data_IF_375485092446
#
_entry.id   IF_375485092446
#
_cell.length_a   1.000
_cell.length_b   1.000
_cell.length_c   1.000
_cell.angle_alpha   90.00
_cell.angle_beta   90.00
_cell.angle_gamma   90.00
#
_symmetry.space_group_name_H-M   'P 1'
#
loop_
_entity.id
_entity.type
_entity.pdbx_description
1 polymer ?
#
# COMPACT_ATOMS: atom_id res chain seq x y z
N UNK A 1 -10.43 -9.79 1.54
CA UNK A 1 -10.06 -8.46 2.80
C UNK A 1 -8.74 -8.24 2.01
N UNK A 2 -8.77 -6.77 2.47
CA UNK A 2 -7.72 -6.21 1.69
C UNK A 2 -6.64 -6.29 2.82
N UNK A 3 -5.27 -6.86 1.98
CA UNK A 3 -3.96 -7.30 3.26
C UNK A 3 -2.83 -5.45 2.55
N UNK A 4 -2.08 -5.37 3.27
CA UNK A 4 -1.28 -4.48 3.50
C UNK A 4 0.18 -4.85 3.78
N UNK A 5 0.94 -4.74 3.40
CA UNK A 5 2.54 -5.40 3.59
C UNK A 5 3.41 -4.42 3.58
N UNK A 6 3.48 -3.02 4.28
CA UNK A 6 4.17 -2.07 4.59
C UNK A 6 3.38 -0.72 5.48
N UNK A 7 2.93 -0.79 6.34
CA UNK A 7 2.61 -0.15 7.05
C UNK A 7 3.06 0.48 8.44
N UNK A 8 3.54 -0.97 8.63
CA UNK A 8 4.52 -1.15 9.92
C UNK A 8 5.92 -0.89 10.00
N UNK A 9 6.09 -1.53 8.93
CA UNK A 9 7.99 -2.39 8.35
C UNK A 9 7.70 -2.20 6.91
N UNK A 10 9.13 -2.28 6.04
CA UNK A 10 9.27 -2.24 4.93
C UNK A 10 9.72 -4.05 4.87
N UNK A 11 7.93 -4.66 4.73
CA UNK A 11 8.51 -5.98 4.54
C UNK A 11 9.11 -6.75 3.01
N UNK A 12 8.57 -5.61 2.10
CA UNK A 12 9.37 -5.78 0.80
C UNK A 12 11.08 -5.63 0.66
N UNK A 13 11.62 -4.72 1.27
CA UNK A 13 13.01 -4.32 1.40
C UNK A 13 13.83 -5.56 2.11
N UNK A 14 13.49 -5.71 3.70
CA UNK A 14 14.10 -6.34 3.95
C UNK A 14 13.32 -8.10 4.53
N UNK A 15 12.21 -8.29 4.62
CA UNK A 15 11.35 -9.29 4.53
C UNK A 15 10.86 -10.16 3.50
N UNK A 16 11.14 -9.77 2.21
CA UNK A 16 11.20 -10.35 0.99
C UNK A 16 10.82 -12.12 1.29
N UNK A 17 11.50 -12.54 1.69
CA UNK A 17 11.61 -14.17 1.19
C UNK A 17 11.02 -14.62 2.33
N UNK A 18 10.34 -14.10 4.14
CA UNK A 18 9.26 -14.15 4.98
C UNK A 18 8.26 -13.73 4.12
N UNK A 19 7.98 -12.97 3.11
CA UNK A 19 6.38 -12.66 2.81
C UNK A 19 6.56 -13.66 1.57
N UNK A 20 7.45 -14.05 0.63
CA UNK A 20 6.81 -15.16 -0.21
C UNK A 20 7.06 -16.39 0.72
N UNK A 21 7.43 -16.96 1.55
CA UNK A 21 7.32 -18.12 2.56
C UNK A 21 5.48 -18.07 3.26
N UNK A 22 5.51 -16.95 3.55
CA UNK A 22 3.42 -16.52 4.06
C UNK A 22 3.19 -17.22 3.03
N UNK A 23 2.60 -16.77 1.80
CA UNK A 23 2.18 -16.58 0.36
C UNK A 23 1.84 -17.87 0.36
N UNK A 24 3.17 -19.11 -0.08
CA UNK A 24 3.33 -19.86 -0.35
C UNK A 24 2.50 -20.66 1.09
N UNK A 25 3.05 -20.39 2.26
CA UNK A 25 2.47 -21.23 3.20
C UNK A 25 0.56 -21.28 3.42
N UNK A 26 0.23 -20.43 2.91
CA UNK A 26 -1.28 -19.67 2.63
C UNK A 26 -1.45 -19.47 3.89
N UNK A 27 -1.07 -18.94 4.86
CA UNK A 27 -1.10 -17.88 6.13
C UNK A 27 -0.49 -17.36 6.45
N UNK A 28 -0.33 -16.60 7.80
CA UNK A 28 0.52 -15.45 8.62
C UNK A 28 -0.08 -15.33 9.63
N UNK A 29 0.95 -15.16 11.14
CA UNK A 29 0.69 -14.65 12.18
C UNK A 29 1.15 -13.04 12.52
N UNK A 30 -0.07 -12.23 12.88
CA UNK A 30 0.50 -10.90 13.13
C UNK A 30 0.24 -11.06 15.30
N UNK A 31 0.74 -10.41 16.10
CA UNK A 31 0.77 -10.20 17.59
C UNK A 31 0.52 -8.54 17.41
N UNK A 32 -0.49 -9.07 18.30
CA UNK A 32 -1.42 -7.27 18.85
C UNK A 32 -0.30 -6.47 19.46
N UNK A 33 0.27 -5.41 19.04
CA UNK A 33 1.16 -4.82 19.72
C UNK A 33 1.02 -4.14 21.31
N UNK A 34 -0.67 -3.95 20.98
CA UNK A 34 -1.00 -3.67 22.80
C UNK A 34 -1.63 -4.75 23.70
N UNK A 35 -1.79 -6.05 23.11
CA UNK A 35 -1.87 -6.69 23.61
C UNK A 35 -1.20 -8.33 23.10
N UNK A 36 0.50 -8.45 24.03
CA UNK A 36 1.41 -9.05 23.07
C UNK A 36 1.05 -10.69 22.96
N UNK A 37 0.62 -11.52 23.80
CA UNK A 37 -0.21 -12.36 24.25
C UNK A 37 -1.03 -12.99 23.15
N UNK A 38 -2.14 -11.87 22.54
CA UNK A 38 -3.07 -11.95 21.42
C UNK A 38 -2.54 -12.33 20.33
N UNK A 39 -2.58 -13.30 19.54
CA UNK A 39 -1.94 -13.79 17.63
C UNK A 39 -3.29 -13.39 17.07
N UNK A 40 -2.95 -12.92 16.05
CA UNK A 40 -4.37 -13.63 14.92
C UNK A 40 -3.34 -13.59 14.10
N UNK A 41 -3.87 -15.05 13.49
CA UNK A 41 -4.23 -15.95 12.05
C UNK A 41 -4.99 -15.38 11.20
N UNK A 42 -4.63 -15.18 9.74
CA UNK A 42 -5.10 -14.92 8.38
C UNK A 42 -4.89 -15.48 7.67
N UNK A 43 -5.37 -16.14 6.72
CA UNK A 43 -5.69 -17.18 5.90
C UNK A 43 -4.92 -16.25 4.36
N UNK A 44 -4.11 -16.42 3.93
CA UNK A 44 -3.35 -15.82 2.03
C UNK A 44 -3.71 -16.84 1.02
N UNK A 45 -4.71 -17.23 1.41
CA UNK A 45 -5.40 -17.78 -0.22
C UNK A 45 -6.27 -17.08 -1.24
N UNK A 46 -6.23 -17.38 -2.58
CA UNK A 46 -7.12 -16.50 -3.22
C UNK A 46 -8.40 -15.85 -3.30
N UNK A 47 -9.07 -16.76 -2.27
CA UNK A 47 -10.38 -16.66 -1.92
C UNK A 47 -10.60 -15.88 -0.60
N UNK A 48 -9.56 -15.65 0.00
CA UNK A 48 -9.55 -15.00 1.26
C UNK A 48 -8.77 -13.09 1.40
N UNK A 49 -8.09 -12.94 0.04
CA UNK A 49 -7.25 -11.82 -0.27
C UNK A 49 -7.96 -11.19 -1.23
N UNK A 50 -8.81 -10.23 -1.42
CA UNK A 50 -8.81 -9.52 -2.48
C UNK A 50 -8.06 -8.54 -3.44
N UNK A 51 -7.21 -7.91 -2.02
CA UNK A 51 -6.23 -7.14 -2.99
C UNK A 51 -5.06 -6.86 -1.93
N UNK A 52 -4.08 -7.25 -2.73
CA UNK A 52 -2.34 -6.94 -1.66
C UNK A 52 -1.93 -5.37 -2.26
N UNK A 53 -1.78 -5.01 -0.66
CA UNK A 53 -1.31 -3.07 -1.30
C UNK A 53 0.27 -3.59 -0.82
N UNK A 54 1.36 -3.24 -1.47
CA UNK A 54 2.60 -3.16 -1.19
C UNK A 54 3.26 -1.57 -1.03
N UNK A 55 3.56 -1.70 0.04
CA UNK A 55 4.11 -0.25 0.21
C UNK A 55 5.77 0.04 0.64
N UNK A 56 6.83 0.18 0.21
CA UNK A 56 8.11 -0.19 -0.01
C UNK A 56 8.72 1.07 -0.36
N UNK A 57 9.84 1.44 -0.04
CA UNK A 57 11.49 2.63 -0.36
C UNK A 57 12.28 1.62 -1.06
N UNK A 58 11.91 0.03 -1.43
CA UNK A 58 12.79 -0.71 -2.12
C UNK A 58 12.39 -2.22 -2.69
N UNK A 59 11.59 -2.09 -3.74
CA UNK A 59 11.38 -3.19 -4.31
C UNK A 59 12.52 -3.96 -4.57
N UNK A 60 13.50 -4.04 -5.18
CA UNK A 60 14.85 -4.90 -5.83
C UNK A 60 14.93 -5.97 -5.47
N UNK A 61 14.60 -5.98 -4.13
CA UNK A 61 14.77 -7.78 -3.33
C UNK A 61 13.60 -8.64 -3.90
N UNK A 62 12.53 -8.07 -4.12
CA UNK A 62 11.72 -9.25 -4.40
C UNK A 62 11.17 -9.16 -6.22
N UNK A 63 11.89 -8.39 -6.53
CA UNK A 63 11.56 -8.25 -8.13
C UNK A 63 11.96 -9.69 -9.26
N UNK A 64 12.38 -10.23 -8.55
CA UNK A 64 13.21 -11.69 -9.43
C UNK A 64 11.71 -12.75 -9.04
N UNK A 65 10.87 -12.84 -7.97
CA UNK A 65 9.66 -13.73 -7.65
C UNK A 65 8.66 -12.75 -7.38
N UNK A 66 8.28 -11.83 -7.82
CA UNK A 66 7.14 -10.68 -7.38
C UNK A 66 6.16 -11.70 -8.24
N UNK A 67 6.31 -12.26 -9.20
CA UNK A 67 5.21 -13.26 -10.18
C UNK A 67 4.88 -14.41 -9.35
N UNK A 68 5.17 -14.81 -8.38
CA UNK A 68 4.79 -15.73 -7.15
C UNK A 68 3.55 -15.18 -6.38
N UNK A 69 3.74 -13.89 -6.67
CA UNK A 69 2.62 -13.50 -6.16
C UNK A 69 1.71 -12.83 -6.93
N UNK A 70 2.16 -12.20 -7.90
CA UNK A 70 1.03 -11.19 -8.84
C UNK A 70 0.25 -12.05 -10.16
N UNK A 71 0.67 -12.88 -10.22
CA UNK A 71 0.34 -13.84 -11.44
C UNK A 71 -1.46 -14.47 -10.07
N UNK A 72 -1.34 -14.33 -8.76
CA UNK A 72 -2.21 -15.37 -7.85
C UNK A 72 -3.31 -14.03 -7.26
N UNK A 73 -2.60 -13.13 -7.13
CA UNK A 73 -3.36 -11.91 -6.52
C UNK A 73 -3.73 -10.40 -7.24
N UNK A 74 -5.09 -9.91 -7.33
CA UNK A 74 -4.94 -8.82 -7.41
C UNK A 74 -3.74 -8.00 -6.49
N UNK A 75 -3.01 -7.18 -7.21
CA UNK A 75 -1.96 -5.88 -6.78
C UNK A 75 -1.91 -4.64 -6.74
N UNK A 76 -1.52 -3.94 -5.87
CA UNK A 76 -1.37 -2.37 -5.76
C UNK A 76 -0.15 -1.91 -5.72
N UNK A 77 0.34 -1.18 -5.93
CA UNK A 77 2.22 -1.15 -5.69
C UNK A 77 2.57 0.19 -5.30
N UNK A 78 2.49 1.06 -3.68
CA UNK A 78 3.06 2.16 -3.24
C UNK A 78 4.55 2.01 -3.05
N UNK A 79 5.17 3.05 -4.06
CA UNK A 79 6.77 3.15 -3.99
C UNK A 79 7.22 4.60 -3.58
N UNK A 80 7.88 4.72 -2.23
CA UNK A 80 7.57 5.52 -1.84
C UNK A 80 9.23 6.36 -2.59
N UNK A 81 9.40 7.48 -3.31
CA UNK A 81 10.46 7.82 -3.92
C UNK A 81 10.67 9.05 -3.57
N UNK A 82 11.71 9.97 -2.40
CA UNK A 82 12.26 11.36 -2.08
C UNK A 82 12.93 11.93 -2.25
N UNK A 83 13.23 13.20 -2.34
CA UNK A 83 14.50 13.79 -2.65
C UNK A 83 16.07 13.28 -1.07
N UNK A 84 15.77 12.77 -0.42
CA UNK A 84 16.26 12.90 0.97
C UNK A 84 17.98 11.67 0.37
N UNK A 85 18.47 12.40 1.37
CA UNK A 85 20.05 11.46 1.02
C UNK A 85 19.99 10.61 2.35
N UNK A 86 21.40 10.24 2.52
CA UNK A 86 21.67 9.43 3.97
C UNK A 86 21.45 9.59 5.17
N UNK A 87 21.31 11.12 4.99
CA UNK A 87 21.63 12.41 6.04
C UNK A 87 20.13 11.91 6.93
N UNK A 88 18.81 11.33 6.15
CA UNK A 88 17.33 11.40 6.34
C UNK A 88 16.64 10.05 6.52
N UNK A 89 17.72 9.56 5.54
CA UNK A 89 17.14 8.09 4.94
C UNK A 89 18.62 7.27 4.72
N UNK A 90 19.01 6.87 5.73
CA UNK A 90 20.26 6.15 5.83
C UNK A 90 20.24 4.21 5.15
N UNK A 91 19.08 4.12 4.92
CA UNK A 91 18.98 2.83 4.62
C UNK A 91 18.31 2.59 3.23
N UNK A 92 17.50 3.96 2.83
CA UNK A 92 16.90 4.00 1.38
C UNK A 92 18.13 3.78 0.09
N UNK A 93 18.14 3.15 -1.12
CA UNK A 93 18.59 3.66 -2.32
C UNK A 93 19.08 4.94 -2.50
N UNK A 94 19.56 5.04 -3.42
CA UNK A 94 19.40 6.27 -4.44
C UNK A 94 18.31 6.60 -5.04
N UNK A 95 17.90 7.96 -5.47
CA UNK A 95 17.45 8.23 -6.07
C UNK A 95 17.48 7.55 -7.67
N UNK A 96 18.35 7.35 -8.01
CA UNK A 96 18.70 7.02 -9.66
C UNK A 96 18.58 5.43 -9.18
N UNK A 97 18.65 4.51 -8.42
CA UNK A 97 18.36 2.82 -8.42
C UNK A 97 17.28 3.32 -8.25
N UNK A 98 16.32 3.96 -7.03
CA UNK A 98 15.00 3.80 -6.94
C UNK A 98 14.01 3.63 -8.24
N UNK A 99 14.52 5.04 -9.10
CA UNK A 99 13.87 4.68 -10.48
C UNK A 99 13.87 3.65 -11.56
N UNK A 100 14.96 3.33 -11.61
CA UNK A 100 15.56 1.97 -12.09
C UNK A 100 14.62 0.66 -11.54
N UNK A 101 14.85 0.84 -10.79
CA UNK A 101 14.13 -0.46 -9.78
C UNK A 101 12.15 -0.03 -9.87
N UNK A 102 11.72 1.26 -10.04
CA UNK A 102 10.20 1.58 -10.09
C UNK A 102 10.07 0.78 -11.59
N UNK A 103 11.10 1.51 -12.90
CA UNK A 103 10.55 1.05 -14.29
C UNK A 103 10.32 -0.40 -14.25
N UNK A 104 11.37 -1.47 -13.34
CA UNK A 104 11.45 -2.63 -13.96
C UNK A 104 10.02 -3.38 -13.18
N UNK A 105 9.92 -2.51 -12.00
CA UNK A 105 8.33 -2.80 -11.20
C UNK A 105 7.11 -2.43 -12.14
N UNK A 106 7.08 -1.56 -12.70
CA UNK A 106 6.26 -1.24 -13.83
C UNK A 106 5.78 -2.16 -15.04
N UNK A 107 7.73 -2.45 -15.40
CA UNK A 107 7.18 -3.31 -16.86
C UNK A 107 7.04 -5.07 -16.03
N UNK A 108 6.94 -5.57 -15.15
CA UNK A 108 6.44 -6.43 -14.39
C UNK A 108 4.72 -6.24 -14.05
N UNK A 109 4.22 -5.39 -13.45
CA UNK A 109 3.19 -5.35 -12.97
C UNK A 109 1.97 -4.46 -13.94
N UNK A 110 2.63 -3.63 -15.09
CA UNK A 110 1.80 -2.52 -15.45
C UNK A 110 1.62 -1.08 -14.74
N UNK A 111 1.91 -0.12 -15.68
CA UNK A 111 2.17 1.32 -14.72
C UNK A 111 0.55 1.89 -13.84
N UNK A 112 -0.34 0.92 -14.50
CA UNK A 112 -1.62 1.06 -13.59
C UNK A 112 -2.19 0.41 -11.85
N UNK A 113 -1.01 -0.11 -11.70
CA UNK A 113 -1.04 -0.59 -10.61
C UNK A 113 0.68 -0.70 -9.88
N UNK A 114 0.83 0.87 -10.00
CA UNK A 114 2.27 1.89 -9.61
C UNK A 114 1.90 2.97 -9.45
N UNK A 115 1.47 3.12 -8.10
CA UNK A 115 1.99 4.63 -7.44
C UNK A 115 3.44 5.04 -7.29
N UNK A 116 3.52 6.62 -7.45
CA UNK A 116 4.98 7.00 -7.05
C UNK A 116 3.99 7.79 -5.50
N UNK A 117 4.76 7.56 -4.33
CA UNK A 117 5.09 8.37 -2.82
C UNK A 117 5.77 8.94 -3.04
N UNK A 118 5.79 10.17 -3.14
CA UNK A 118 6.15 11.57 -2.83
C UNK A 118 6.16 12.28 -1.33
N UNK A 119 6.51 11.17 -0.32
CA UNK A 119 5.72 11.33 1.10
C UNK A 119 7.01 10.81 2.01
N UNK A 120 7.30 11.41 2.97
CA UNK A 120 6.64 12.94 3.20
C UNK A 120 7.66 14.15 2.84
N UNK A 121 6.68 15.16 2.36
CA UNK A 121 7.51 16.15 2.09
C UNK A 121 7.44 17.09 3.73
N UNK A 122 8.94 17.17 3.50
CA UNK A 122 9.78 18.41 5.38
C UNK A 122 10.93 18.90 4.66
N UNK A 123 10.96 20.27 5.34
CA UNK A 123 11.74 21.39 4.99
C UNK A 123 12.75 21.19 5.91
N UNK A 124 14.54 21.30 5.58
CA UNK A 124 15.39 21.65 6.52
C UNK A 124 16.18 22.50 5.74
N UNK A 125 17.60 23.53 6.34
CA UNK A 125 18.90 24.04 5.78
C UNK A 125 18.75 23.54 4.38
N UNK A 126 19.07 22.14 4.48
CA UNK A 126 19.54 21.51 2.93
C UNK A 126 18.04 21.37 2.01
N UNK A 127 17.10 21.03 2.52
CA UNK A 127 16.13 20.47 1.85
C UNK A 127 14.84 21.41 2.09
N UNK A 128 15.37 22.65 0.79
CA UNK A 128 14.37 23.54 0.69
C UNK A 128 13.21 23.46 -0.23
N UNK A 129 12.35 24.12 -0.07
CA UNK A 129 11.17 24.60 -1.17
C UNK A 129 11.87 24.58 -2.55
N UNK A 130 12.74 25.23 -2.74
CA UNK A 130 13.99 25.00 -4.46
C UNK A 130 14.56 23.76 -4.91
N UNK A 131 14.59 23.20 -3.66
CA UNK A 131 15.56 21.50 -4.08
C UNK A 131 14.29 21.09 -4.68
N UNK A 132 12.95 21.22 -3.63
CA UNK A 132 12.16 19.75 -3.65
C UNK A 132 11.56 20.18 -4.98
N UNK A 133 11.31 21.47 -5.53
CA UNK A 133 11.02 22.12 -6.97
C UNK A 133 11.96 21.33 -7.72
N UNK A 134 12.68 21.07 -7.72
CA UNK A 134 13.99 20.57 -8.84
C UNK A 134 14.29 19.18 -9.19
N UNK A 135 14.16 18.78 -7.58
CA UNK A 135 13.97 17.14 -7.57
C UNK A 135 12.55 16.50 -7.43
N UNK A 136 11.60 17.08 -7.72
CA UNK A 136 9.90 16.66 -7.86
C UNK A 136 10.33 17.15 -9.65
N UNK A 137 10.21 17.88 -10.03
CA UNK A 137 10.73 17.72 -11.75
C UNK A 137 11.47 16.84 -12.24
N UNK A 138 12.63 16.50 -12.14
CA UNK A 138 13.64 15.35 -12.33
C UNK A 138 12.91 14.31 -12.30
N UNK A 139 12.01 13.73 -11.09
CA UNK A 139 11.63 12.61 -10.68
C UNK A 139 10.34 12.25 -11.70
N UNK A 140 9.57 13.41 -12.02
CA UNK A 140 8.38 13.02 -12.48
C UNK A 140 8.66 12.83 -14.00
N UNK A 141 10.01 13.42 -14.69
CA UNK A 141 10.01 13.42 -15.94
C UNK A 141 10.39 11.99 -15.95
N UNK A 142 11.41 11.13 -15.12
CA UNK A 142 11.53 10.11 -15.41
C UNK A 142 10.54 8.71 -14.86
N UNK A 143 9.34 9.21 -14.35
CA UNK A 143 8.54 8.29 -13.78
C UNK A 143 7.40 8.12 -14.34
N UNK A 144 6.61 9.41 -15.01
CA UNK A 144 5.64 9.73 -15.51
C UNK A 144 4.87 8.36 -16.40
N UNK A 145 5.58 7.93 -17.34
CA UNK A 145 5.79 6.52 -18.23
C UNK A 145 5.01 5.84 -17.55
N UNK A 146 5.75 5.49 -16.20
CA UNK A 146 5.87 4.02 -15.54
C UNK A 146 5.04 4.13 -14.32
N UNK A 147 4.55 5.15 -14.42
CA UNK A 147 3.41 5.12 -13.06
C UNK A 147 1.53 5.52 -12.90
N UNK A 148 0.57 5.51 -12.72
CA UNK A 148 -0.53 5.53 -12.54
C UNK A 148 -0.93 6.76 -11.88
N UNK A 149 -0.07 7.26 -10.65
CA UNK A 149 -0.16 8.45 -10.34
C UNK A 149 0.93 8.73 -8.97
N UNK A 150 0.56 10.35 -8.51
CA UNK A 150 1.89 10.32 -7.60
C UNK A 150 0.69 11.06 -6.35
N UNK A 151 1.03 10.48 -5.16
CA UNK A 151 0.53 10.67 -3.81
C UNK A 151 1.96 11.37 -2.90
N UNK A 152 1.37 12.41 -2.11
CA UNK A 152 2.20 13.02 -1.44
C UNK A 152 1.75 13.47 0.31
N UNK A 153 2.18 13.81 1.15
CA UNK A 153 1.88 14.50 2.33
C UNK A 153 3.02 15.27 2.51
N UNK A 154 2.67 16.33 3.44
CA UNK A 154 3.34 17.05 4.38
C UNK A 154 3.61 16.02 5.89
N UNK A 155 4.87 16.43 6.35
CA UNK A 155 5.61 15.96 7.51
C UNK A 155 4.38 15.62 8.84
N UNK A 156 4.02 15.50 8.89
CA UNK A 156 3.29 15.47 10.63
C UNK A 156 4.69 15.54 11.45
N UNK A 157 4.17 17.02 12.61
CA UNK A 157 4.98 17.26 13.49
C UNK A 157 4.38 16.25 14.91
N UNK A 158 4.79 15.45 15.31
CA UNK A 158 4.89 14.48 16.44
C UNK A 158 5.77 14.58 17.51
N UNK A 159 5.81 14.12 18.76
CA UNK A 159 6.74 14.74 19.73
C UNK A 159 8.43 13.96 19.10
N UNK A 160 8.42 12.63 19.17
CA UNK A 160 9.61 12.11 18.34
C UNK A 160 10.79 12.47 17.67
N UNK A 161 9.25 13.22 16.55
CA UNK A 161 9.77 13.88 15.93
C UNK A 161 10.90 15.02 15.78
N UNK A 162 10.70 15.54 17.13
CA UNK A 162 11.45 16.66 17.50
C UNK A 162 12.58 16.48 17.81
N UNK A 163 12.64 15.19 18.48
CA UNK A 163 14.20 14.49 19.09
C UNK A 163 14.63 14.12 17.90
N UNK A 164 14.26 13.68 17.12
CA UNK A 164 15.15 12.43 15.94
C UNK A 164 15.53 13.64 14.76
N UNK A 165 15.10 14.79 14.54
CA UNK A 165 15.14 15.41 13.33
C UNK A 165 15.07 17.19 14.25
N UNK A 166 16.05 17.55 15.09
CA UNK A 166 16.15 19.06 15.51
C UNK A 166 16.56 20.05 14.15
N UNK A 167 17.10 19.45 13.05
CA UNK A 167 17.01 20.36 12.06
C UNK A 167 15.51 20.36 10.78
N UNK A 168 14.21 20.01 11.65
CA UNK A 168 13.39 20.23 10.89
C UNK A 168 13.19 21.67 11.09
N UNK A 169 12.28 22.45 9.93
CA UNK A 169 11.92 23.24 9.75
C UNK A 169 10.65 23.63 9.92
N UNK A 170 9.79 23.65 11.14
CA UNK A 170 7.96 23.63 10.25
C UNK A 170 7.39 23.96 9.43
N UNK A 171 6.50 23.83 8.55
CA UNK A 171 6.17 24.49 7.22
C UNK A 171 4.69 24.98 8.05
N UNK A 172 5.28 26.45 7.37
CA UNK A 172 3.87 27.45 7.59
C UNK A 172 2.91 27.08 6.16
N UNK A 173 1.76 27.57 6.12
CA UNK A 173 0.24 27.42 5.29
C UNK A 173 1.05 28.11 3.74
N UNK A 174 1.90 28.72 4.27
CA UNK A 174 2.67 29.80 2.61
C UNK A 174 3.20 29.04 2.32
N UNK A 175 4.28 27.99 2.78
CA UNK A 175 5.11 27.45 2.66
C UNK A 175 4.34 25.81 2.00
N UNK A 176 3.56 25.10 2.65
CA UNK A 176 2.55 24.47 1.91
C UNK A 176 2.25 24.80 0.90
N UNK A 177 1.57 25.72 0.38
CA UNK A 177 0.60 25.77 -0.72
C UNK A 177 2.00 26.31 -1.68
N UNK A 178 3.00 27.02 -1.59
CA UNK A 178 4.27 27.32 -2.47
C UNK A 178 4.25 25.93 -3.45
N UNK A 179 4.54 24.75 -2.44
CA UNK A 179 4.66 23.42 -2.55
C UNK A 179 3.72 22.83 -3.34
N UNK A 180 2.82 23.11 -3.58
CA UNK A 180 1.44 22.62 -3.44
C UNK A 180 1.14 22.83 -5.19
N UNK A 181 1.90 24.21 -5.37
CA UNK A 181 1.50 25.05 -6.45
C UNK A 181 2.51 24.24 -7.19
N UNK A 182 3.87 24.27 -6.98
CA UNK A 182 4.86 23.54 -8.09
C UNK A 182 4.22 22.31 -8.43
N UNK A 183 4.07 21.28 -7.29
CA UNK A 183 4.04 20.17 -7.60
C UNK A 183 2.74 20.14 -8.29
N UNK A 184 1.58 20.47 -8.47
CA UNK A 184 0.65 20.46 -9.23
C UNK A 184 0.80 21.37 -10.89
N UNK A 185 1.43 22.04 -10.94
CA UNK A 185 2.14 22.38 -12.11
C UNK A 185 2.89 21.83 -12.88
N UNK A 186 3.96 20.63 -11.69
CA UNK A 186 4.66 20.21 -12.43
C UNK A 186 4.24 18.76 -13.02
N UNK A 187 2.90 18.51 -11.93
CA UNK A 187 2.57 16.58 -12.45
C UNK A 187 1.26 17.02 -13.84
N UNK A 188 1.15 18.44 -13.61
CA UNK A 188 -0.14 18.60 -14.58
C UNK A 188 0.90 18.96 -16.15
N UNK A 189 2.14 18.76 -16.28
CA UNK A 189 3.42 19.02 -17.14
C UNK A 189 3.76 17.68 -18.02
N UNK A 190 3.71 16.95 -16.53
CA UNK A 190 3.98 15.61 -17.24
C UNK A 190 3.01 14.46 -17.35
N UNK A 191 1.42 14.71 -17.26
CA UNK A 191 0.34 14.28 -17.50
C UNK A 191 0.00 13.41 -16.14
N UNK A 192 0.63 13.51 -14.80
CA UNK A 192 0.66 12.88 -14.03
C UNK A 192 -0.83 13.26 -12.87
N UNK A 193 -1.22 12.71 -12.48
CA UNK A 193 -2.76 12.80 -11.49
C UNK A 193 -1.94 12.51 -10.08
N UNK A 194 -2.23 13.84 -9.50
CA UNK A 194 -1.59 14.36 -7.89
C UNK A 194 -2.80 14.40 -6.90
N UNK A 195 -2.37 13.45 -5.79
CA UNK A 195 -3.32 13.77 -5.15
C UNK A 195 -2.45 13.62 -3.69
N UNK A 196 -3.39 14.11 -2.46
CA UNK A 196 -2.42 14.00 -1.28
C UNK A 196 -3.01 13.01 -0.56
N UNK A 197 -2.29 12.61 0.77
CA UNK A 197 -2.80 11.22 1.55
C UNK A 197 -2.71 11.90 2.72
N UNK A 198 -3.64 11.95 3.86
CA UNK A 198 -3.91 12.53 5.46
C UNK A 198 -3.36 13.76 5.70
N UNK A 199 -3.44 14.64 5.01
CA UNK A 199 -3.11 15.79 4.76
C UNK A 199 -4.17 17.09 4.74
N UNK A 200 -4.46 17.89 5.84
CA UNK A 200 -5.82 18.46 5.97
C UNK A 200 -4.71 19.89 5.15
N UNK A 201 -5.96 20.30 4.52
CA UNK A 201 -6.20 21.53 3.88
C UNK A 201 -6.75 21.12 2.14
N UNK A 202 -7.40 21.98 1.41
CA UNK A 202 -7.87 21.91 0.04
C UNK A 202 -6.60 22.35 -1.02
N UNK A 203 -5.80 21.70 -1.77
CA UNK A 203 -5.25 22.35 -2.86
C UNK A 203 -5.79 22.08 -4.12
N UNK A 204 -6.90 22.39 -4.37
CA UNK A 204 -8.08 21.50 -5.41
C UNK A 204 -7.34 22.44 -6.63
N UNK A 205 -7.40 24.28 -6.55
CA UNK A 205 -6.80 25.32 -6.80
C UNK A 205 -5.54 24.92 -7.64
N UNK A 206 -4.60 24.28 -7.20
CA UNK A 206 -3.78 23.27 -8.08
C UNK A 206 -3.37 21.63 -8.77
N UNK A 207 -4.83 21.58 -9.20
CA UNK A 207 -5.04 20.60 -9.64
C UNK A 207 -4.48 19.70 -8.64
N UNK A 208 -4.45 19.98 -8.00
CA UNK A 208 -4.28 18.46 -6.51
C UNK A 208 -5.33 17.47 -5.84
N UNK A 209 -5.73 16.53 -5.83
CA UNK A 209 -7.04 15.76 -5.29
C UNK A 209 -6.94 15.85 -4.11
N UNK A 210 -7.89 15.70 -3.16
CA UNK A 210 -7.75 15.24 -1.73
C UNK A 210 -8.39 13.92 -1.61
N UNK A 211 -7.89 13.09 -1.59
CA UNK A 211 -8.03 11.56 -0.84
C UNK A 211 -7.48 10.54 -0.57
N UNK A 212 -7.86 9.36 -0.12
CA UNK A 212 -6.85 8.38 0.54
C UNK A 212 -6.20 7.82 -0.19
N UNK A 213 -4.85 7.27 -0.33
CA UNK A 213 -4.25 6.54 -1.36
C UNK A 213 -4.54 5.27 -1.42
N UNK A 214 -5.23 4.47 -0.40
CA UNK A 214 -6.05 3.25 -1.03
C UNK A 214 -7.67 3.59 -0.84
N UNK A 215 -7.95 3.33 -1.88
CA UNK A 215 -9.38 3.63 -2.72
C UNK A 215 -9.65 2.88 -3.57
N UNK A 216 -11.16 2.09 -3.07
CA UNK A 216 -11.19 1.04 -3.89
C UNK A 216 -12.01 1.08 -5.50
N UNK A 217 -12.41 2.28 -5.96
CA UNK A 217 -13.23 2.50 -7.27
C UNK A 217 -11.25 2.49 -8.02
N UNK A 218 -10.30 3.34 -7.30
CA UNK A 218 -8.67 3.28 -8.08
C UNK A 218 -8.31 2.36 -8.27
N UNK A 219 -8.17 1.29 -7.08
CA UNK A 219 -7.59 -0.26 -6.91
C UNK A 219 -8.31 -0.77 -7.89
N UNK A 220 -9.75 -0.88 -7.86
CA UNK A 220 -10.66 -1.78 -8.86
C UNK A 220 -10.27 -1.50 -10.23
N UNK A 221 -10.19 -0.44 -10.97
CA UNK A 221 -9.96 0.07 -12.22
C UNK A 221 -8.43 -0.91 -12.55
N UNK A 222 -7.40 -0.51 -11.22
CA UNK A 222 -5.92 -1.08 -11.54
C UNK A 222 -6.10 -2.18 -11.56
N UNK A 223 -7.43 -3.35 -11.26
CA UNK A 223 -6.92 -4.67 -11.51
C UNK A 223 -8.05 -5.38 -12.02
N UNK A 224 -9.27 -4.33 -12.62
CA UNK A 224 -10.24 -4.52 -13.67
C UNK A 224 -11.43 -5.60 -12.76
N UNK A 225 -11.39 -5.20 -11.30
CA UNK A 225 -12.42 -5.88 -10.33
C UNK A 225 -13.42 -4.85 -10.03
N UNK A 226 -14.59 -4.91 -9.40
CA UNK A 226 -15.75 -3.80 -8.76
C UNK A 226 -15.56 -4.26 -7.23
N UNK A 227 -15.46 -3.70 -6.60
CA UNK A 227 -15.65 -3.51 -4.98
C UNK A 227 -16.90 -2.93 -4.62
N UNK A 228 -17.48 -3.40 -3.85
CA UNK A 228 -18.65 -2.82 -2.96
C UNK A 228 -18.66 -1.49 -2.53
N UNK A 229 -19.69 -0.54 -2.54
CA UNK A 229 -19.85 0.22 -2.22
C UNK A 229 -19.57 0.74 -0.57
N UNK A 230 -18.12 0.95 0.11
CA UNK A 230 -17.96 0.65 1.81
C UNK A 230 -17.98 2.09 2.41
N UNK A 231 -18.06 2.63 2.99
CA UNK A 231 -17.99 3.74 4.07
C UNK A 231 -16.38 3.31 4.08
N UNK A 232 -15.87 4.72 3.72
CA UNK A 232 -14.26 4.96 4.37
C UNK A 232 -14.03 4.90 5.70
N UNK A 233 -13.23 4.20 6.46
CA UNK A 233 -12.77 3.74 7.61
C UNK A 233 -11.50 4.45 7.57
N UNK A 234 -10.75 6.09 7.64
CA UNK A 234 -9.41 6.38 7.66
C UNK A 234 -8.74 5.34 9.23
N UNK A 235 -7.27 5.30 8.89
CA UNK A 235 -6.33 4.39 10.27
C UNK A 235 -6.58 5.67 10.46
N UNK A 236 -6.46 6.88 10.70
CA UNK A 236 -6.34 8.05 11.55
C UNK A 236 -7.08 9.60 11.20
N UNK A 237 -6.97 10.49 11.98
CA UNK A 237 -7.66 11.31 11.43
C UNK A 237 -7.06 12.04 9.82
N UNK A 238 -8.13 12.45 9.10
CA UNK A 238 -8.00 12.90 8.03
C UNK A 238 -7.71 11.92 7.24
N UNK A 239 -7.73 10.80 7.00
CA UNK A 239 -7.60 9.73 6.33
C UNK A 239 -8.52 9.25 5.41
N UNK A 240 -8.29 8.94 4.24
CA UNK A 240 -9.89 8.50 3.88
C UNK A 240 -9.71 6.88 2.95
N UNK A 241 -8.54 6.02 3.39
CA UNK A 241 -8.53 4.95 3.14
C UNK A 241 -9.71 3.89 3.52
N UNK A 242 -9.16 3.03 3.11
CA UNK A 242 -10.17 1.98 3.28
C UNK A 242 -9.73 1.11 4.53
N UNK A 243 -10.32 0.43 5.43
CA UNK A 243 -9.83 -0.67 6.29
C UNK A 243 -9.00 -1.76 5.32
N UNK A 244 -7.51 -1.86 5.38
CA UNK A 244 -6.73 -2.71 5.63
C UNK A 244 -5.73 -3.58 6.72
N UNK A 245 -5.86 -4.85 6.72
CA UNK A 245 -5.33 -5.00 7.57
C UNK A 245 -3.60 -5.74 7.21
N UNK A 246 -2.50 -5.31 7.81
CA UNK A 246 -1.29 -4.69 8.24
C UNK A 246 -0.89 -5.83 8.59
N UNK A 247 0.24 -6.55 8.06
CA UNK A 247 0.83 -7.55 8.34
C UNK A 247 2.71 -7.29 9.01
N UNK A 248 3.01 -6.31 8.91
CA UNK A 248 4.18 -5.82 9.49
C UNK A 248 4.33 -5.92 11.04
N UNK A 249 5.13 -5.61 11.93
CA UNK A 249 5.47 -5.23 13.52
C UNK A 249 5.81 -3.33 13.43
N UNK A 250 6.01 -3.26 14.16
CA UNK A 250 6.87 -2.03 14.91
C UNK A 250 8.16 -2.48 15.24
N UNK A 251 9.16 -1.35 15.23
CA UNK A 251 10.54 -1.85 15.33
C UNK A 251 11.23 -2.74 15.00
N UNK A 252 10.62 -2.57 13.35
CA UNK A 252 11.44 -3.91 12.81
C UNK A 252 11.99 -3.32 11.26
N UNK A 253 11.74 -2.26 10.97
CA UNK A 253 12.18 -1.62 9.61
C UNK A 253 13.91 -1.25 9.94
N UNK A 254 14.75 -1.76 9.30
CA UNK A 254 16.24 -0.65 9.22
C UNK A 254 16.70 0.12 8.32
N UNK A 255 15.67 0.34 7.47
CA UNK A 255 15.95 1.91 6.88
C UNK A 255 16.31 3.03 7.62
N UNK A 256 15.97 3.27 8.73
CA UNK A 256 16.98 4.04 9.69
C UNK A 256 15.99 5.75 9.64
N UNK A 257 15.31 5.53 8.68
CA UNK A 257 14.33 7.10 8.29
C UNK A 257 14.13 8.11 9.62
N UNK A 258 14.75 8.78 9.77
CA UNK A 258 14.74 10.20 10.84
C UNK A 258 13.12 10.20 11.10
N UNK A 259 12.06 10.64 10.30
CA UNK A 259 11.11 10.79 10.35
C UNK A 259 9.81 9.85 10.90
N UNK A 260 10.19 8.76 10.89
CA UNK A 260 9.33 7.40 11.15
C UNK A 260 8.75 7.08 12.11
N UNK A 261 7.75 6.82 12.26
CA UNK A 261 6.65 6.85 13.31
C UNK A 261 6.68 5.25 13.36
N UNK A 262 6.54 4.24 12.87
CA UNK A 262 6.67 3.00 13.22
C UNK A 262 7.95 2.34 13.89
N UNK A 263 9.47 2.98 14.31
CA UNK A 263 10.25 2.26 14.62
C UNK A 263 10.76 3.74 15.97
N UNK A 264 10.76 3.12 17.35
CA UNK A 264 11.02 3.72 18.59
C UNK A 264 12.10 4.44 18.59
N UNK A 265 13.73 3.23 17.88
CA UNK A 265 14.73 4.00 17.42
C UNK A 265 15.43 3.22 16.67
N UNK A 266 16.34 3.42 15.42
CA UNK A 266 17.05 2.38 15.01
C UNK A 266 17.38 0.97 14.96
N UNK A 267 18.40 1.61 16.15
CA UNK A 267 18.70 0.03 17.20
C UNK A 267 18.24 -1.12 17.28
N UNK A 268 16.84 -0.32 18.04
CA UNK A 268 15.33 -1.40 18.31
C UNK A 268 15.13 -2.46 16.97
N UNK A 269 14.87 -1.68 15.59
CA UNK A 269 14.58 -1.80 14.95
C UNK A 269 15.84 -3.09 14.37
N UNK A 270 17.35 -2.60 14.18
CA UNK A 270 18.41 -3.35 13.81
C UNK A 270 18.16 -4.26 14.80
N UNK A 271 18.25 -4.69 15.89
CA UNK A 271 18.45 -5.45 16.78
C UNK A 271 16.69 -6.48 16.47
N UNK A 272 15.97 -6.52 16.82
CA UNK A 272 14.75 -6.92 16.11
C UNK A 272 15.01 -7.73 14.95
N UNK A 273 15.26 -7.22 13.71
CA UNK A 273 15.91 -7.48 12.41
C UNK A 273 16.70 -8.58 12.31
N UNK A 274 17.41 -8.76 13.04
CA UNK A 274 19.08 -9.89 13.38
C UNK A 274 17.92 -11.19 13.65
N UNK A 275 17.10 -10.31 14.67
CA UNK A 275 16.37 -12.16 15.15
C UNK A 275 14.96 -12.49 14.52
N UNK A 276 14.78 -11.84 12.95
CA UNK A 276 13.86 -12.48 12.24
C UNK A 276 14.67 -13.76 11.63
N UNK A 277 13.39 -14.83 11.55
CA UNK A 277 13.24 -15.49 10.91
C UNK A 277 12.65 -15.64 9.94
N UNK A 278 13.29 -16.27 8.48
CA UNK A 278 12.29 -16.62 7.59
C UNK A 278 11.24 -17.37 7.04
N UNK A 279 11.30 -18.58 8.09
CA UNK A 279 10.64 -19.61 8.48
C UNK A 279 9.19 -19.35 9.41
N UNK A 280 9.41 -18.28 10.25
CA UNK A 280 8.54 -18.21 11.08
C UNK A 280 7.40 -17.89 10.63
N UNK A 281 6.02 -18.44 11.19
CA UNK A 281 4.38 -17.52 10.76
C UNK A 281 4.40 -15.92 11.52
N UNK A 282 5.54 -15.28 12.64
CA UNK A 282 5.09 -13.92 13.11
C UNK A 282 6.32 -13.53 12.14
N UNK A 283 6.19 -12.06 12.08
CA UNK A 283 7.75 -11.42 11.42
C UNK A 283 8.77 -11.26 12.57
N UNK A 284 8.04 -11.44 13.52
CA UNK A 284 8.96 -11.05 14.84
C UNK A 284 8.94 -12.10 15.97
N UNK A 285 9.86 -12.84 16.44
CA UNK A 285 9.88 -13.66 17.51
C UNK A 285 9.02 -14.99 17.43
N UNK A 286 8.68 -15.90 17.89
CA UNK A 286 8.18 -17.38 18.15
C UNK A 286 6.76 -17.27 18.66
N UNK A 287 5.79 -18.40 18.48
CA UNK A 287 4.34 -18.11 18.75
C UNK A 287 4.90 -19.09 20.35
N UNK A 288 4.03 -18.78 21.39
CA UNK A 288 4.29 -18.98 23.02
C UNK A 288 3.63 -19.41 22.93
N UNK A 289 3.18 -20.74 24.21
CA UNK A 289 2.60 -21.69 24.65
C UNK A 289 1.69 -20.57 25.56
N UNK A 290 2.15 -19.29 25.66
CA UNK A 290 0.67 -18.60 26.14
C UNK A 290 0.11 -17.81 25.50
N UNK A 291 0.72 -17.90 24.17
CA UNK A 291 -0.40 -16.99 23.32
C UNK A 291 -1.81 -17.73 23.05
N UNK A 292 -2.60 -16.21 23.09
CA UNK A 292 -3.83 -16.81 22.53
C UNK A 292 -3.98 -16.79 20.97
N UNK A 293 -4.00 -17.81 19.99
CA UNK A 293 -4.13 -17.44 18.86
C UNK A 293 -5.60 -17.58 18.26
N UNK A 294 -6.37 -16.28 17.95
CA UNK A 294 -7.52 -16.15 17.30
C UNK A 294 -7.39 -15.94 15.47
N UNK A 295 -8.88 -16.37 15.10
CA UNK A 295 -8.79 -16.26 13.54
C UNK A 295 -9.08 -15.00 13.32
N UNK A 296 -8.92 -14.49 12.40
CA UNK A 296 -8.68 -12.77 11.97
C UNK A 296 -9.83 -12.60 11.22
N UNK A 297 -10.93 -11.63 11.01
CA UNK A 297 -12.21 -11.58 10.29
C UNK A 297 -11.29 -11.34 9.55
N UNK A 298 -11.81 -11.66 8.28
CA UNK A 298 -11.48 -11.26 6.89
C UNK A 298 -12.87 -11.20 5.67
N UNK A 299 -13.27 -10.09 5.86
CA UNK A 299 -14.22 -9.31 4.50
C UNK A 299 -14.16 -9.31 3.58
N UNK A 300 -14.95 -10.42 2.42
CA UNK A 300 -14.48 -9.83 0.72
C UNK A 300 -15.52 -8.45 0.70
N UNK A 301 -14.29 -7.29 0.36
CA UNK A 301 -15.40 -6.19 -0.75
C UNK A 301 -15.12 -6.75 -2.16
N UNK A 302 -15.32 -7.37 -2.64
CA UNK A 302 -15.41 -7.13 -4.39
C UNK A 302 -16.47 -7.63 -4.25
N UNK A 303 -16.97 -7.17 -5.04
CA UNK A 303 -18.88 -7.36 -5.95
C UNK A 303 -18.68 -8.63 -6.29
N UNK A 304 -20.10 -9.57 -5.97
CA UNK A 304 -19.97 -10.83 -6.41
C UNK A 304 -20.24 -10.64 -7.92
N UNK A 305 -19.06 -11.59 -8.88
CA UNK A 305 -19.22 -11.88 -10.63
C UNK A 305 -21.06 -11.80 -10.68
N UNK A 306 -21.29 -12.64 -10.09
CA UNK A 306 -22.96 -13.09 -10.34
C UNK A 306 -23.52 -12.19 -9.16
N UNK A 307 -24.76 -11.41 -10.38
CA UNK A 307 -25.97 -11.01 -9.73
C UNK A 307 -26.25 -11.90 -8.64
N UNK A 308 -26.66 -11.76 -7.46
CA UNK A 308 -27.33 -12.36 -6.68
C UNK A 308 -29.18 -12.54 -7.47
N UNK A 309 -28.95 -13.35 -8.24
CA UNK A 309 -30.68 -13.40 -8.71
C UNK A 309 -31.01 -13.79 -7.00
N UNK A 310 -32.45 -12.91 -7.10
CA UNK A 310 -33.27 -13.34 -6.20
C UNK A 310 -34.32 -14.14 -6.80
N UNK A 311 -35.13 -14.70 -5.80
CA UNK A 311 -36.14 -15.76 -6.52
C UNK A 311 -37.15 -15.32 -7.24
N UNK A 312 -37.37 -13.87 -6.97
CA UNK A 312 -37.90 -13.20 -7.46
C UNK A 312 -37.59 -12.36 -8.72
N UNK A 313 -36.21 -12.49 -9.61
CA UNK A 313 -35.37 -12.00 -10.28
C UNK A 313 -35.57 -13.27 -11.69
N UNK A 314 -36.14 -14.58 -11.10
CA UNK A 314 -36.17 -15.62 -12.01
C UNK A 314 -37.53 -15.71 -12.65
N UNK A 315 -37.33 -14.84 -14.07
CA UNK A 315 -38.67 -15.11 -14.79
C UNK A 315 -38.16 -16.46 -15.54
N UNK A 316 -38.92 -17.27 -14.86
CA UNK A 316 -39.71 -18.67 -15.35
C UNK A 316 -39.99 -18.56 -16.97
N UNK A 317 -39.12 -18.99 -17.50
CA UNK A 317 -39.22 -19.07 -18.92
C UNK A 317 -39.42 -20.20 -18.62
N UNK A 318 -40.91 -20.29 -19.10
CA UNK A 318 -41.39 -21.28 -19.52
C UNK A 318 -40.82 -22.44 -20.46
N UNK A 319 -40.31 -23.45 -20.22
CA UNK A 319 -39.44 -24.43 -21.33
C UNK A 319 -41.01 -25.36 -21.38
N UNK A 320 -41.30 -24.89 -22.84
CA UNK A 320 -42.17 -25.60 -23.37
C UNK A 320 -41.54 -26.88 -23.60
N UNK A 321 -42.20 -28.12 -22.81
CA UNK A 321 -41.88 -29.33 -23.14
C UNK A 321 -42.68 -29.53 -23.92
N UNK A 322 -43.19 -29.65 -24.96
CA UNK A 322 -43.33 -30.57 -26.18
C UNK A 322 -43.56 -32.01 -25.31
N UNK A 323 -45.21 -31.82 -24.96
CA UNK A 323 -45.84 -33.53 -24.99
C UNK A 323 -45.29 -34.77 -26.03
N UNK A 324 -45.03 -35.94 -25.29
CA UNK A 324 -44.64 -36.84 -26.33
C UNK A 324 -45.88 -37.34 -27.51
N UNK A 325 -45.70 -37.02 -28.59
CA UNK A 325 -46.48 -37.92 -29.76
C UNK A 325 -47.10 -39.09 -29.64
N UNK A 326 -48.36 -39.58 -29.11
CA UNK A 326 -48.49 -40.59 -28.56
C UNK A 326 -48.68 -41.60 -30.01
N UNK A 327 -47.87 -42.91 -30.08
CA UNK A 327 -47.83 -43.32 -31.64
C UNK A 327 -48.94 -44.04 -31.82
N UNK A 328 -49.84 -43.57 -33.97
CA UNK A 328 -50.94 -44.06 -34.11
C UNK A 328 -50.93 -45.91 -33.91
N UNK A 329 -52.39 -46.40 -33.81
CA UNK A 329 -52.04 -47.93 -33.63
C UNK A 329 -51.84 -48.10 -35.59
N UNK A 330 -50.75 -49.66 -35.36
CA UNK A 330 -51.18 -50.40 -36.77
C UNK A 330 -52.58 -50.93 -36.63
N UNK A 331 -53.05 -50.53 -37.99
CA UNK A 331 -54.27 -51.34 -38.64
C UNK A 331 -53.74 -53.10 -38.87
#
# INVERSE_FOLDING_TARGET
MILNTGARTDTVQYYSEWLLNRFKEGFVLTRNPLFPDKVTRYELTPDKIDLVLFCSKNYAPILPRLREITDKYPVYFYYTITPYGKDIEPGVPSVLESIETLKRLSAIVGRNRVAWRYDPVLLTSKYTIELHAKAFAYMAEKLAPYIDRCIFSFVELYKKLTINMPELIPMTESDKRKIADFLGKTAKHYGIRIQTCGTNGDYSEFGIHSSGCAVLSELGKANHCEFKDIKHKGMREGCHCIENRDIGAYDTCPNGCKYCYANKNPQAAMLNYQKHNPQSPLLLGEVKDTDTIIQGVQRSYLKSKYPQLSLFDMELSLIHISEPTRPEPIS
#
